data_IF_862341922610
#
_entry.id   IF_862341922610
#
_cell.length_a   1.000
_cell.length_b   1.000
_cell.length_c   1.000
_cell.angle_alpha   90.00
_cell.angle_beta   90.00
_cell.angle_gamma   90.00
#
_symmetry.space_group_name_H-M   'P 1'
#
loop_
_entity.id
_entity.type
_entity.pdbx_description
1 polymer ?
#
# COMPACT_ATOMS: atom_id res chain seq x y z
N UNK A 1 -8.80 -23.49 5.08
CA UNK A 1 -8.94 -22.50 5.62
C UNK A 1 -9.96 -21.79 6.10
N UNK A 2 -9.93 -21.05 7.37
CA UNK A 2 -11.58 -20.43 7.62
C UNK A 2 -11.03 -18.59 6.90
N UNK A 3 -12.17 -18.01 6.33
CA UNK A 3 -11.90 -16.74 5.76
C UNK A 3 -12.36 -15.88 7.24
N UNK A 4 -13.11 -16.30 7.99
CA UNK A 4 -14.18 -15.21 8.67
C UNK A 4 -12.58 -14.54 9.82
N UNK A 5 -12.76 -13.56 10.19
CA UNK A 5 -11.79 -13.06 11.45
C UNK A 5 -12.66 -13.31 12.53
N UNK A 6 -11.26 -13.62 13.77
CA UNK A 6 -11.55 -14.01 14.69
C UNK A 6 -12.26 -12.66 15.89
N UNK A 7 -12.84 -12.98 16.41
CA UNK A 7 -13.31 -11.40 17.45
C UNK A 7 -12.56 -10.46 17.71
N UNK A 8 -10.94 -11.06 18.07
CA UNK A 8 -9.85 -10.14 18.73
C UNK A 8 -9.45 -9.32 17.08
N UNK A 9 -9.16 -9.82 15.86
CA UNK A 9 -8.98 -9.20 14.87
C UNK A 9 -10.27 -8.49 14.11
N UNK A 10 -11.23 -8.53 14.90
CA UNK A 10 -12.61 -7.73 14.40
C UNK A 10 -12.51 -6.57 15.37
N UNK A 11 -12.54 -6.95 16.56
CA UNK A 11 -11.95 -5.51 18.06
C UNK A 11 -10.96 -4.55 16.80
N UNK A 12 -9.45 -5.41 16.75
CA UNK A 12 -8.44 -4.40 15.91
C UNK A 12 -8.80 -3.62 15.60
N UNK A 13 -9.63 -4.17 14.16
CA UNK A 13 -10.41 -3.46 13.26
C UNK A 13 -11.15 -2.39 13.26
N UNK A 14 -11.93 -2.47 14.46
CA UNK A 14 -13.02 -1.21 14.49
C UNK A 14 -12.10 -0.29 15.45
N UNK A 15 -11.22 -0.61 16.15
CA UNK A 15 -9.80 0.56 16.76
C UNK A 15 -9.68 1.03 16.19
N UNK A 16 -8.79 0.63 15.05
CA UNK A 16 -8.11 0.84 14.12
C UNK A 16 -9.40 2.25 13.22
N UNK A 17 -10.50 1.66 12.36
CA UNK A 17 -11.15 2.33 12.00
C UNK A 17 -11.82 3.68 12.87
N UNK A 18 -11.57 3.50 14.29
CA UNK A 18 -12.24 4.87 14.73
C UNK A 18 -11.42 5.77 14.95
N UNK A 19 -10.08 5.33 15.10
CA UNK A 19 -8.86 6.83 14.98
C UNK A 19 -8.81 6.67 13.85
N UNK A 20 -9.23 6.14 12.29
CA UNK A 20 -9.20 6.40 11.08
C UNK A 20 -10.50 7.46 10.55
N UNK A 21 -11.59 6.91 11.07
CA UNK A 21 -12.26 8.29 10.97
C UNK A 21 -12.28 10.04 11.40
N UNK A 22 -11.72 9.91 12.64
CA UNK A 22 -11.21 10.81 13.43
C UNK A 22 -10.42 11.49 12.57
N UNK A 23 -9.15 11.19 12.04
CA UNK A 23 -7.89 11.54 11.74
C UNK A 23 -8.19 11.65 9.54
N UNK A 24 -8.79 10.89 9.23
CA UNK A 24 -8.71 11.35 7.58
C UNK A 24 -10.43 11.43 7.60
N UNK A 25 -10.79 12.31 7.70
CA UNK A 25 -11.75 13.07 7.35
C UNK A 25 -12.04 14.24 6.42
N UNK A 26 -13.01 14.20 5.47
CA UNK A 26 -12.87 15.01 4.06
C UNK A 26 -11.84 16.46 4.29
N UNK A 27 -12.33 16.79 5.63
CA UNK A 27 -11.67 17.94 5.30
C UNK A 27 -10.02 17.97 6.03
N UNK A 28 -9.39 17.28 6.96
CA UNK A 28 -8.21 16.79 6.55
C UNK A 28 -7.72 16.37 5.29
N UNK A 29 -8.17 15.56 4.53
CA UNK A 29 -7.73 15.08 3.40
C UNK A 29 -8.05 16.87 2.05
N UNK A 30 -8.79 17.56 2.49
CA UNK A 30 -8.60 18.68 1.27
C UNK A 30 -8.10 19.69 1.87
N UNK A 31 -7.47 19.46 3.21
CA UNK A 31 -6.41 20.68 3.76
C UNK A 31 -5.27 19.79 3.01
N UNK A 32 -4.81 18.92 3.08
CA UNK A 32 -3.61 18.25 2.53
C UNK A 32 -3.42 18.64 0.95
N UNK A 33 -4.14 19.43 0.06
CA UNK A 33 -4.16 19.26 -1.16
C UNK A 33 -3.94 20.94 -1.40
N UNK A 34 -4.11 22.16 -0.27
CA UNK A 34 -3.38 23.02 0.06
C UNK A 34 -2.26 23.40 0.52
N UNK A 35 -2.04 22.51 1.34
CA UNK A 35 -0.81 22.39 2.28
C UNK A 35 0.41 22.60 1.47
N UNK A 36 0.98 23.31 2.40
CA UNK A 36 2.53 23.26 2.19
C UNK A 36 3.30 22.12 1.88
N UNK A 37 4.49 21.58 1.84
CA UNK A 37 5.20 21.13 1.44
C UNK A 37 5.89 20.57 3.40
N UNK A 38 6.29 21.32 3.84
CA UNK A 38 6.55 21.54 5.48
C UNK A 38 4.95 21.17 6.66
N UNK A 39 3.91 21.56 6.02
CA UNK A 39 2.77 21.82 6.47
C UNK A 39 2.48 19.83 6.37
N UNK A 40 2.38 19.18 5.10
CA UNK A 40 2.06 18.30 4.96
C UNK A 40 2.66 16.76 5.94
N UNK A 41 4.47 16.91 5.54
CA UNK A 41 5.17 16.41 6.59
C UNK A 41 4.59 16.64 8.20
N UNK A 42 4.85 17.99 8.24
CA UNK A 42 4.02 17.78 10.29
C UNK A 42 2.71 17.17 10.45
N UNK A 43 1.41 17.19 9.58
CA UNK A 43 0.39 16.58 9.93
C UNK A 43 0.83 15.08 9.28
N UNK A 44 1.51 14.66 8.33
CA UNK A 44 1.61 13.07 8.15
C UNK A 44 2.37 12.47 9.72
N UNK A 45 3.44 13.66 10.46
CA UNK A 45 3.88 13.02 11.04
C UNK A 45 3.06 12.78 12.52
N UNK A 46 1.55 13.65 12.37
CA UNK A 46 1.16 13.82 13.67
C UNK A 46 0.12 12.51 13.77
N UNK A 47 -0.34 12.39 12.54
CA UNK A 47 -1.35 10.88 11.92
C UNK A 47 -0.94 9.61 12.19
N UNK A 48 0.23 9.70 12.25
CA UNK A 48 1.21 8.26 12.35
C UNK A 48 1.94 8.39 13.88
N UNK A 49 2.24 9.21 14.24
CA UNK A 49 1.95 8.71 15.66
C UNK A 49 0.71 8.04 16.07
N UNK A 50 -0.12 8.51 16.36
CA UNK A 50 -1.62 8.15 16.74
C UNK A 50 -1.81 6.87 16.14
N UNK A 51 -1.19 6.07 14.89
CA UNK A 51 -1.20 4.81 14.59
C UNK A 51 -0.15 4.21 14.76
N UNK A 52 1.15 4.78 15.46
CA UNK A 52 2.32 4.40 16.15
C UNK A 52 1.77 3.83 17.66
N UNK A 53 0.70 4.74 18.63
CA UNK A 53 0.44 4.47 19.39
C UNK A 53 -0.07 3.39 19.53
N UNK A 54 -1.08 2.91 18.42
CA UNK A 54 -1.96 1.76 18.66
C UNK A 54 -0.91 0.60 18.26
N UNK A 55 0.20 0.53 17.98
CA UNK A 55 1.05 -0.30 17.33
C UNK A 55 1.22 -1.09 16.20
N UNK A 56 -0.08 -0.19 15.32
CA UNK A 56 0.22 -0.69 13.84
C UNK A 56 1.04 -0.55 13.23
N UNK A 57 2.45 0.16 13.02
CA UNK A 57 3.76 0.27 12.05
C UNK A 57 4.36 -1.15 12.60
N UNK A 58 4.37 -1.64 14.21
CA UNK A 58 4.87 -2.97 14.32
C UNK A 58 4.45 -3.91 14.63
N UNK A 59 3.28 -4.12 14.20
CA UNK A 59 2.23 -5.36 14.08
C UNK A 59 3.19 -6.76 13.77
N UNK A 60 3.95 -6.72 12.76
CA UNK A 60 4.10 -7.83 12.12
C UNK A 60 5.82 -8.35 12.99
N UNK A 61 6.01 -7.39 13.59
CA UNK A 61 7.78 -7.64 13.97
C UNK A 61 7.24 -8.34 15.22
N UNK A 62 8.36 -9.54 15.86
CA UNK A 62 8.25 -10.26 16.60
C UNK A 62 8.28 -9.41 18.18
N UNK A 63 7.92 -9.78 18.74
CA UNK A 63 7.89 -9.33 20.64
C UNK A 63 8.90 -9.18 21.18
N UNK A 64 10.18 -10.24 20.83
CA UNK A 64 11.58 -10.63 20.97
C UNK A 64 12.69 -8.70 20.17
N UNK A 65 11.94 -8.61 19.33
CA UNK A 65 12.47 -6.91 18.68
C UNK A 65 11.13 -5.99 19.02
N UNK A 66 10.38 -6.03 19.76
CA UNK A 66 9.91 -4.70 20.41
C UNK A 66 8.34 -4.21 19.93
N UNK A 67 7.94 -5.75 19.07
CA UNK A 67 6.77 -5.55 18.11
C UNK A 67 5.73 -6.17 18.60
N UNK A 68 4.19 -6.61 18.22
CA UNK A 68 3.07 -7.20 18.52
C UNK A 68 3.38 -8.70 17.94
N UNK A 69 3.89 -9.41 17.35
CA UNK A 69 3.89 -10.44 17.03
C UNK A 69 3.16 -10.79 16.85
N UNK A 70 2.05 -10.11 15.81
CA UNK A 70 1.06 -10.52 15.16
C UNK A 70 1.40 -10.72 13.32
N UNK A 71 0.29 -11.42 13.21
CA UNK A 71 0.79 -11.59 11.16
C UNK A 71 -0.11 -11.29 10.22
N UNK A 72 0.27 -11.57 9.10
CA UNK A 72 -0.02 -10.84 7.60
C UNK A 72 -1.94 -10.73 7.64
N UNK A 73 -2.27 -12.08 8.63
CA UNK A 73 -4.01 -12.12 8.72
C UNK A 73 -4.61 -10.73 9.21
N UNK A 74 -4.04 -10.76 10.41
CA UNK A 74 -4.01 -9.96 11.54
C UNK A 74 -3.90 -8.16 10.59
N UNK A 75 -2.99 -7.86 9.36
CA UNK A 75 -2.75 -6.98 9.12
C UNK A 75 -3.50 -6.42 7.60
N UNK A 76 -4.25 -7.76 7.57
CA UNK A 76 -4.88 -7.23 5.94
C UNK A 76 -6.26 -6.74 6.32
N UNK A 77 -6.74 -6.83 7.62
CA UNK A 77 -7.96 -5.92 7.93
C UNK A 77 -7.85 -4.65 8.52
N UNK A 78 -6.67 -4.41 8.97
CA UNK A 78 -5.70 -3.02 9.36
C UNK A 78 -5.96 -2.25 7.81
N UNK A 79 -5.18 -2.81 6.87
CA UNK A 79 -5.10 -2.29 5.41
C UNK A 79 -6.17 -1.85 4.78
N UNK A 80 -7.24 -3.02 4.61
CA UNK A 80 -8.67 -2.50 4.03
C UNK A 80 -9.21 -1.24 4.99
N UNK A 81 -9.14 -1.33 5.94
CA UNK A 81 -9.45 0.23 7.08
C UNK A 81 -8.95 1.53 6.61
N UNK A 82 -7.65 1.23 6.26
CA UNK A 82 -6.64 2.41 5.88
C UNK A 82 -7.06 2.87 4.21
N UNK A 83 -7.19 2.05 3.69
CA UNK A 83 -8.19 2.28 2.09
C UNK A 83 -9.41 2.49 2.22
N UNK A 84 -10.21 2.16 2.97
CA UNK A 84 -11.17 3.17 3.24
C UNK A 84 -11.66 4.42 3.40
N UNK A 85 -10.54 4.86 4.14
CA UNK A 85 -10.07 6.29 4.95
C UNK A 85 -9.61 6.91 3.91
N UNK A 86 -8.75 6.39 3.03
CA UNK A 86 -7.62 6.74 2.23
C UNK A 86 -6.55 7.37 2.45
N UNK A 87 -6.44 6.65 3.92
CA UNK A 87 -4.82 7.50 4.65
C UNK A 87 -3.56 7.44 3.77
N UNK A 88 -2.90 8.56 3.96
CA UNK A 88 -2.45 9.43 3.41
C UNK A 88 -0.46 9.02 3.67
N UNK A 89 -0.80 8.59 5.01
CA UNK A 89 0.50 7.91 5.54
C UNK A 89 0.90 6.76 4.40
N UNK A 90 2.30 6.02 5.09
CA UNK A 90 3.15 4.70 4.44
C UNK A 90 2.74 3.82 5.24
N UNK A 91 1.59 3.58 5.26
CA UNK A 91 1.00 2.26 6.39
C UNK A 91 1.92 0.99 5.47
N UNK A 92 1.24 0.59 4.48
CA UNK A 92 1.88 -0.29 3.42
C UNK A 92 3.35 -0.66 3.18
N UNK A 93 4.12 0.75 3.40
CA UNK A 93 5.70 0.30 2.96
C UNK A 93 6.00 0.02 4.01
N UNK A 94 5.79 0.81 5.49
CA UNK A 94 6.27 0.79 6.64
C UNK A 94 5.94 -0.86 7.53
N UNK A 95 4.73 -0.94 7.56
CA UNK A 95 4.16 -2.08 8.19
C UNK A 95 3.95 -3.18 7.85
N UNK A 96 3.66 -3.52 5.86
CA UNK A 96 3.19 -4.38 5.35
C UNK A 96 4.69 -4.74 5.12
N UNK A 97 5.58 -4.35 4.54
CA UNK A 97 6.78 -4.33 3.86
C UNK A 97 7.91 -4.23 4.55
N UNK A 98 8.35 -3.20 4.85
CA UNK A 98 10.21 -2.98 5.41
C UNK A 98 9.74 -3.26 7.17
N UNK A 99 9.07 -3.27 7.65
CA UNK A 99 9.14 -3.50 9.37
C UNK A 99 9.09 -5.54 9.49
N UNK A 100 8.89 -6.05 8.56
CA UNK A 100 8.58 -7.50 8.79
C UNK A 100 9.98 -7.97 8.11
N UNK A 101 10.41 -7.38 7.04
CA UNK A 101 11.74 -7.56 6.34
C UNK A 101 12.85 -7.70 6.96
N UNK A 102 13.06 -5.87 7.49
CA UNK A 102 13.97 -5.50 8.43
C UNK A 102 14.01 -6.90 9.49
N UNK A 103 12.80 -7.20 10.19
CA UNK A 103 13.22 -8.31 11.37
C UNK A 103 13.91 -9.45 10.74
N UNK A 104 13.76 -9.87 9.57
CA UNK A 104 14.20 -11.18 8.82
C UNK A 104 15.75 -11.10 8.81
N UNK A 105 16.14 -9.65 8.79
CA UNK A 105 17.55 -9.46 8.49
C UNK A 105 18.37 -9.25 9.06
N UNK A 106 17.85 -9.45 11.15
CA UNK A 106 18.65 -9.46 11.80
C UNK A 106 19.53 -10.18 12.20
N UNK A 107 20.83 -10.29 12.76
CA UNK A 107 21.58 -9.18 13.39
C UNK A 107 21.90 -7.96 12.67
N UNK A 108 21.86 -7.78 11.68
CA UNK A 108 22.92 -7.02 10.69
C UNK A 108 22.77 -5.47 11.13
N UNK A 109 23.52 -4.80 11.63
CA UNK A 109 23.78 -3.54 12.78
C UNK A 109 22.21 -2.33 11.47
N UNK A 110 22.46 -2.23 10.36
CA UNK A 110 21.77 -1.29 9.38
C UNK A 110 20.00 -2.20 9.89
N UNK A 111 19.99 -3.01 9.98
CA UNK A 111 18.10 -3.56 9.91
C UNK A 111 18.51 -2.94 11.11
N UNK A 112 18.92 -3.54 12.17
CA UNK A 112 18.66 -3.36 13.82
C UNK A 112 18.04 -1.85 14.38
N UNK A 113 19.31 -0.86 13.49
CA UNK A 113 18.49 0.60 13.89
C UNK A 113 17.43 0.54 13.04
N UNK A 114 17.37 0.49 11.95
CA UNK A 114 16.08 0.82 10.99
C UNK A 114 15.12 0.33 11.77
N UNK A 115 15.06 -0.66 12.14
CA UNK A 115 13.71 -1.65 13.31
C UNK A 115 13.61 -1.22 14.62
N UNK A 116 14.21 -0.60 15.04
CA UNK A 116 14.17 -0.17 16.02
C UNK A 116 14.11 1.14 16.11
N UNK A 117 14.35 2.59 15.13
CA UNK A 117 13.51 3.91 14.65
C UNK A 117 11.91 3.38 14.60
N UNK A 118 11.52 2.39 13.84
CA UNK A 118 10.13 2.17 13.36
C UNK A 118 9.66 1.92 15.26
N UNK A 119 10.26 0.94 14.94
CA UNK A 119 9.52 0.59 16.99
C UNK A 119 9.56 1.38 18.01
N UNK A 120 10.59 1.97 18.20
CA UNK A 120 10.49 2.95 19.40
C UNK A 120 10.73 4.78 18.66
N UNK A 121 10.92 5.08 18.24
CA UNK A 121 10.95 6.68 17.50
C UNK A 121 9.72 6.81 16.39
N UNK A 122 9.07 6.01 16.49
CA UNK A 122 8.24 5.87 15.33
C UNK A 122 7.94 6.59 14.14
N UNK A 123 9.23 5.81 13.66
CA UNK A 123 9.87 6.38 12.22
C UNK A 123 8.72 5.57 11.17
N UNK A 124 8.68 6.55 10.18
CA UNK A 124 7.97 6.10 8.91
C UNK A 124 9.04 5.38 8.25
N UNK A 125 9.25 4.11 7.08
CA UNK A 125 9.76 4.00 6.44
C UNK A 125 8.71 4.22 4.80
N UNK A 126 10.49 4.77 4.41
CA UNK A 126 9.64 4.31 2.25
C UNK A 126 10.58 3.53 2.10
N UNK A 127 10.21 3.06 1.06
CA UNK A 127 10.58 2.28 -0.08
C UNK A 127 10.85 2.70 -1.63
N UNK A 128 11.97 2.07 -1.83
CA UNK A 128 12.19 2.57 -3.42
C UNK A 128 12.99 1.53 -4.31
N UNK A 129 13.65 1.75 -5.70
CA UNK A 129 14.32 1.18 -6.53
C UNK A 129 13.81 -0.50 -6.82
N UNK A 130 12.36 -0.57 -6.47
CA UNK A 130 12.09 -1.66 -7.22
C UNK A 130 10.51 -1.43 -7.89
N UNK A 131 10.71 -2.01 -9.14
CA UNK A 131 9.55 -2.16 -9.77
C UNK A 131 8.93 -3.65 -10.18
N UNK A 132 7.75 -3.65 -10.72
CA UNK A 132 7.30 -4.74 -11.19
C UNK A 132 6.88 -4.92 -12.46
N UNK A 133 7.69 -5.95 -13.64
CA UNK A 133 7.17 -6.46 -14.64
C UNK A 133 6.89 -7.71 -14.64
N UNK A 134 6.27 -8.48 -15.72
CA UNK A 134 5.76 -9.52 -16.04
C UNK A 134 6.93 -10.84 -16.57
N UNK A 135 8.36 -10.41 -16.16
CA UNK A 135 9.63 -11.10 -15.69
C UNK A 135 9.97 -11.00 -14.71
N UNK A 136 9.23 -10.65 -13.05
CA UNK A 136 9.54 -10.35 -12.47
C UNK A 136 10.21 -8.92 -11.71
N UNK A 137 10.13 -8.55 -10.29
CA UNK A 137 11.38 -7.25 -10.27
C UNK A 137 12.28 -6.50 -11.06
N UNK A 138 12.30 -5.41 -11.18
CA UNK A 138 13.24 -4.77 -11.92
C UNK A 138 13.59 -3.23 -11.08
N UNK A 139 14.86 -2.98 -11.14
CA UNK A 139 15.51 -1.74 -10.69
C UNK A 139 14.71 -0.16 -11.42
N UNK A 140 14.71 0.45 -11.27
CA UNK A 140 14.51 1.60 -11.78
C UNK A 140 15.28 2.69 -11.38
N UNK A 141 16.12 2.35 -10.44
CA UNK A 141 17.26 2.97 -9.78
C UNK A 141 18.44 3.06 -10.72
N UNK A 142 18.87 4.49 -11.03
CA UNK A 142 19.77 4.80 -11.68
C UNK A 142 21.16 5.14 -11.31
N UNK A 143 22.25 5.03 -11.71
CA UNK A 143 23.43 5.66 -11.22
C UNK A 143 24.34 6.84 -12.08
N UNK A 144 24.63 7.92 -11.43
CA UNK A 144 25.17 9.18 -12.44
C UNK A 144 27.02 8.92 -12.07
N UNK A 145 27.25 9.68 -12.99
CA UNK A 145 29.06 9.72 -13.17
C UNK A 145 29.79 9.98 -12.20
N UNK A 146 29.35 10.77 -11.32
CA UNK A 146 29.78 10.50 -9.98
C UNK A 146 29.41 9.65 -8.78
N UNK A 147 28.57 8.47 -9.29
CA UNK A 147 28.15 7.74 -8.32
C UNK A 147 26.84 7.76 -7.40
N UNK A 148 26.34 8.38 -7.28
CA UNK A 148 24.93 8.85 -7.21
C UNK A 148 24.34 8.17 -7.32
N UNK A 149 23.12 7.19 -6.92
CA UNK A 149 22.22 6.97 -7.10
C UNK A 149 20.87 7.55 -7.27
N UNK A 150 19.81 7.64 -7.91
CA UNK A 150 18.58 8.12 -8.09
C UNK A 150 17.16 7.28 -8.73
N UNK A 151 16.67 7.01 -7.22
CA UNK A 151 15.63 6.29 -7.34
C UNK A 151 14.09 6.72 -7.43
N UNK A 152 13.45 6.88 -8.38
CA UNK A 152 11.87 7.61 -9.00
C UNK A 152 11.14 7.18 -7.81
N UNK A 153 10.08 7.81 -7.56
CA UNK A 153 8.47 7.33 -7.39
C UNK A 153 8.29 7.13 -6.09
N UNK A 154 9.11 7.48 -5.16
CA UNK A 154 9.46 6.84 -3.67
C UNK A 154 8.15 7.56 -3.05
N UNK A 155 7.26 6.68 -2.33
CA UNK A 155 6.23 7.07 -1.99
C UNK A 155 6.74 7.49 -0.21
N UNK A 156 5.91 8.83 0.28
CA UNK A 156 6.39 8.87 1.76
C UNK A 156 8.10 9.71 2.02
N UNK A 157 8.59 9.64 1.27
CA UNK A 157 10.05 9.58 1.26
C UNK A 157 10.24 11.36 2.37
N UNK A 158 9.43 11.93 2.17
CA UNK A 158 9.72 13.41 2.85
C UNK A 158 9.94 13.35 4.22
N UNK A 159 8.72 12.29 4.52
CA UNK A 159 8.32 12.55 6.23
C UNK A 159 9.30 11.15 6.14
N UNK A 160 9.77 10.21 5.72
CA UNK A 160 10.18 9.37 6.39
C UNK A 160 11.83 9.12 6.90
N UNK A 161 12.00 8.69 8.52
CA UNK A 161 13.53 8.63 8.60
C UNK A 161 14.34 7.62 8.54
N UNK A 162 14.04 6.87 7.82
CA UNK A 162 15.36 5.71 6.93
C UNK A 162 14.15 5.35 5.56
N UNK A 163 14.85 4.85 4.21
CA UNK A 163 14.47 4.79 3.37
C UNK A 163 15.22 3.33 2.85
N UNK A 164 14.52 2.17 2.46
CA UNK A 164 14.79 0.91 1.90
C UNK A 164 15.21 1.06 0.96
N UNK A 165 15.85 1.25 0.17
CA UNK A 165 16.17 1.68 -1.57
C UNK A 165 16.82 0.28 -2.20
N UNK A 166 16.48 -0.13 -2.76
CA UNK A 166 16.88 -1.25 -3.69
C UNK A 166 17.51 -0.74 -4.74
N UNK A 167 18.95 -1.12 -4.94
CA UNK A 167 19.35 -1.12 -6.97
C UNK A 167 19.97 -2.78 -7.24
N UNK A 168 20.75 -2.29 -8.69
CA UNK A 168 20.93 -3.31 -9.32
C UNK A 168 22.30 -3.05 -10.06
N UNK A 169 23.09 -3.47 -9.79
CA UNK A 169 24.25 -3.56 -10.51
C UNK A 169 24.53 -4.75 -11.79
N UNK A 170 24.70 -4.77 -12.64
CA UNK A 170 24.97 -5.68 -13.83
C UNK A 170 26.37 -6.89 -13.63
N UNK A 171 27.28 -6.22 -12.47
CA UNK A 171 28.31 -7.57 -11.67
C UNK A 171 27.85 -8.24 -10.79
N UNK A 172 27.46 -7.46 -9.41
CA UNK A 172 26.50 -7.86 -8.49
C UNK A 172 25.40 -8.13 -8.17
N UNK A 173 24.46 -7.95 -8.99
CA UNK A 173 23.22 -8.44 -8.98
C UNK A 173 22.47 -7.10 -8.36
N UNK A 174 21.33 -7.59 -7.23
CA UNK A 174 20.66 -6.84 -6.73
C UNK A 174 21.32 -6.42 -4.90
N UNK A 175 20.97 -4.97 -4.77
CA UNK A 175 21.70 -4.83 -3.59
C UNK A 175 20.87 -4.18 -3.05
N UNK A 176 20.16 -4.13 -1.59
CA UNK A 176 19.48 -3.40 -0.49
C UNK A 176 20.38 -2.79 0.23
N UNK A 177 19.62 -1.71 0.43
CA UNK A 177 19.81 -0.60 1.53
C UNK A 177 19.06 0.01 3.01
N UNK A 178 19.56 -0.13 4.25
CA UNK A 178 18.49 1.11 4.78
C UNK A 178 19.45 2.25 4.88
N UNK A 179 18.88 3.28 4.51
CA UNK A 179 19.40 4.54 4.10
C UNK A 179 19.40 5.69 4.90
N UNK A 180 19.37 6.32 5.87
CA UNK A 180 19.15 6.92 6.75
C UNK A 180 18.27 8.75 5.57
N UNK A 181 17.41 9.26 6.13
CA UNK A 181 16.88 10.04 4.91
C UNK A 181 17.80 11.80 5.00
N UNK A 182 18.58 11.93 6.52
CA UNK A 182 19.25 12.55 6.53
C UNK A 182 20.54 12.55 5.47
N UNK A 183 20.53 11.61 4.83
CA UNK A 183 21.54 11.47 4.05
C UNK A 183 21.21 11.33 2.41
N UNK A 184 20.25 11.75 2.01
CA UNK A 184 19.19 11.67 0.69
C UNK A 184 19.03 13.12 0.46
N UNK A 185 19.39 13.33 -0.98
CA UNK A 185 18.25 14.90 -1.47
C UNK A 185 16.97 14.02 -1.95
N UNK A 186 15.98 14.85 -1.50
CA UNK A 186 14.38 14.16 -1.55
C UNK A 186 13.62 15.40 -2.68
N UNK A 187 13.57 14.75 -3.52
CA UNK A 187 12.52 16.07 -4.72
C UNK A 187 11.12 15.63 -4.81
N UNK A 188 10.16 16.47 -4.37
CA UNK A 188 8.68 16.09 -4.67
C UNK A 188 8.77 16.26 -6.00
N UNK A 189 7.90 14.88 -6.29
CA UNK A 189 7.55 14.47 -7.94
C UNK A 189 5.82 14.67 -8.10
N UNK A 190 5.20 15.89 -8.90
CA UNK A 190 3.95 16.03 -9.34
C UNK A 190 3.19 14.33 -9.27
N UNK A 191 2.22 14.49 -8.75
CA UNK A 191 1.36 12.90 -8.60
C UNK A 191 -0.15 12.82 -8.63
N UNK A 192 -0.57 12.42 -9.50
CA UNK A 192 -1.92 11.98 -9.35
C UNK A 192 -2.67 12.13 -8.17
N UNK A 193 -2.36 11.71 -7.34
CA UNK A 193 -2.85 11.89 -5.73
C UNK A 193 -1.77 12.30 -4.97
N UNK A 194 -1.99 13.74 -4.64
CA UNK A 194 -0.51 14.50 -4.20
C UNK A 194 -0.65 14.07 -2.68
N UNK A 195 -2.03 13.63 -1.56
CA UNK A 195 -1.67 12.91 -0.43
C UNK A 195 -0.89 11.74 -0.48
N UNK A 196 -0.12 10.71 -1.72
CA UNK A 196 0.68 9.79 -0.96
C UNK A 196 2.31 10.77 -1.37
N UNK A 197 2.48 11.66 -1.70
CA UNK A 197 3.96 12.44 -1.53
C UNK A 197 5.21 12.10 -1.71
N UNK A 198 4.82 11.91 -3.36
CA UNK A 198 5.47 10.82 -4.13
C UNK A 198 6.62 12.01 -4.41
N UNK A 199 7.79 10.88 -4.35
CA UNK A 199 9.31 11.71 -4.84
C UNK A 199 10.20 11.14 -5.45
N UNK A 200 11.20 11.80 -6.03
CA UNK A 200 12.41 11.09 -6.46
C UNK A 200 13.99 11.51 -5.13
N UNK A 201 14.27 10.16 -5.22
CA UNK A 201 15.82 10.52 -4.29
C UNK A 201 16.82 9.98 -4.42
N UNK A 202 17.70 11.39 -4.55
CA UNK A 202 19.10 10.84 -4.60
C UNK A 202 20.28 10.69 -3.49
N UNK A 203 20.75 9.73 -3.39
CA UNK A 203 21.71 9.07 -2.17
C UNK A 203 22.84 8.72 -2.73
N UNK A 204 23.74 8.35 -1.74
CA UNK A 204 25.38 8.13 -2.16
C UNK A 204 25.03 6.27 -1.72
N UNK A 205 25.68 5.64 -2.42
CA UNK A 205 25.99 4.11 -2.40
C UNK A 205 27.16 3.90 -0.88
N UNK A 206 26.84 3.13 0.20
CA UNK A 206 27.78 3.14 1.39
C UNK A 206 27.56 1.79 1.84
N UNK A 207 28.92 1.11 1.95
CA UNK A 207 28.70 -0.82 3.06
C UNK A 207 28.17 -0.32 3.77
N UNK A 208 28.22 0.25 4.56
CA UNK A 208 27.54 0.70 6.36
C UNK A 208 26.18 0.72 5.82
N UNK A 209 25.32 1.10 4.96
CA UNK A 209 24.09 0.83 4.92
C UNK A 209 23.73 -0.40 4.09
N UNK A 210 24.26 -1.22 4.00
CA UNK A 210 23.75 -2.35 3.18
C UNK A 210 23.48 -3.56 4.15
N UNK A 211 21.86 -3.83 3.33
CA UNK A 211 21.09 -5.41 4.39
C UNK A 211 21.55 -6.34 3.93
N UNK A 212 21.61 -6.61 2.42
CA UNK A 212 21.70 -7.93 1.63
C UNK A 212 22.12 -7.30 0.02
N UNK A 213 22.84 -8.43 -0.44
CA UNK A 213 23.54 -8.32 -1.78
C UNK A 213 23.10 -9.78 -2.05
N UNK A 214 23.30 -9.89 -3.94
CA UNK A 214 23.01 -10.86 -4.69
C UNK A 214 21.93 -11.85 -4.82
N UNK A 215 21.74 -12.53 -4.63
CA UNK A 215 21.16 -14.24 -4.34
C UNK A 215 19.88 -14.07 -3.13
N UNK A 216 20.86 -13.47 -2.08
CA UNK A 216 20.43 -13.06 -0.84
C UNK A 216 18.91 -11.79 -0.95
N UNK A 217 19.30 -10.46 -1.68
CA UNK A 217 19.07 -9.42 -2.24
C UNK A 217 17.86 -10.01 -2.99
N UNK A 218 18.23 -10.59 -3.72
CA UNK A 218 17.21 -11.14 -4.80
C UNK A 218 15.77 -11.47 -4.26
N UNK A 219 16.04 -12.15 -3.49
CA UNK A 219 14.95 -12.71 -2.43
C UNK A 219 14.06 -12.24 -1.48
N UNK A 220 14.87 -11.11 -1.14
CA UNK A 220 14.09 -10.19 -0.63
C UNK A 220 13.55 -9.14 -1.35
N UNK A 221 13.65 -8.98 -2.45
CA UNK A 221 13.41 -7.97 -3.28
C UNK A 221 12.07 -8.62 -3.88
N UNK A 222 11.98 -9.79 -4.11
CA UNK A 222 11.11 -10.60 -4.67
C UNK A 222 9.56 -10.39 -3.09
N UNK A 223 9.88 -10.59 -2.09
CA UNK A 223 9.11 -10.82 -0.83
C UNK A 223 8.76 -9.37 -0.55
N UNK A 224 9.10 -8.59 -0.84
CA UNK A 224 9.02 -6.80 -1.13
C UNK A 224 8.42 -6.56 -2.13
N UNK A 225 8.20 -7.71 -3.17
CA UNK A 225 7.12 -7.26 -4.30
C UNK A 225 5.69 -8.05 -3.80
N UNK A 226 6.35 -9.33 -3.23
CA UNK A 226 4.93 -10.02 -3.26
C UNK A 226 4.18 -9.17 -1.90
N UNK A 227 4.64 -8.59 -0.69
CA UNK A 227 4.04 -8.18 0.64
C UNK A 227 3.34 -6.53 -0.31
N UNK A 228 4.13 -5.98 -1.03
CA UNK A 228 3.50 -4.72 -1.54
C UNK A 228 2.63 -4.83 -2.90
N UNK A 229 2.07 -6.28 -3.11
CA UNK A 229 0.69 -6.16 -4.28
C UNK A 229 -0.09 -6.76 -3.04
N UNK A 230 -0.11 -7.81 -2.41
CA UNK A 230 -0.90 -8.29 -1.13
C UNK A 230 -1.48 -7.04 -0.35
N UNK A 231 -0.77 -5.81 0.19
CA UNK A 231 -0.70 -5.35 0.74
C UNK A 231 -2.09 -3.89 0.21
N UNK A 232 -1.07 -3.56 -0.78
CA UNK A 232 -1.79 -3.31 -2.34
C UNK A 232 -3.32 -3.68 -2.36
N UNK A 233 -3.48 -4.53 -2.93
CA UNK A 233 -4.65 -5.23 -2.80
C UNK A 233 -5.52 -5.22 -1.71
N UNK A 234 -5.04 -5.17 -0.05
CA UNK A 234 -6.16 -5.00 1.01
C UNK A 234 -6.55 -3.58 0.93
N UNK A 235 -5.39 -2.63 0.40
CA UNK A 235 -6.02 -0.86 0.37
C UNK A 235 -6.78 -0.39 -0.17
N UNK A 236 -7.06 -1.28 -1.66
CA UNK A 236 -8.09 -1.33 -3.04
C UNK A 236 -9.16 -2.08 -2.61
N UNK A 237 -9.21 -3.13 -1.75
CA UNK A 237 -10.41 -3.23 -1.67
C UNK A 237 -11.71 -2.29 -0.52
N UNK A 238 -10.68 -1.71 0.55
CA UNK A 238 -11.27 -1.09 1.34
C UNK A 238 -11.52 0.48 0.47
N UNK A 239 -10.36 0.98 -0.26
CA UNK A 239 -10.97 2.04 -1.28
C UNK A 239 -12.50 1.70 -2.25
N UNK A 240 -12.49 0.62 -2.37
CA UNK A 240 -13.39 -0.09 -3.07
C UNK A 240 -15.07 0.06 -2.40
N UNK A 241 -14.65 -0.30 -1.53
CA UNK A 241 -15.81 -0.63 -0.42
C UNK A 241 -16.44 1.13 -0.13
N UNK A 242 -15.56 1.92 -0.07
CA UNK A 242 -16.02 3.28 0.47
C UNK A 242 -16.55 3.67 -0.74
N UNK A 243 -15.99 3.66 -2.15
CA UNK A 243 -16.79 4.27 -2.92
C UNK A 243 -17.89 3.68 -3.41
N UNK A 244 -18.20 2.30 -3.38
CA UNK A 244 -19.43 1.53 -3.29
C UNK A 244 -20.78 2.12 -2.95
N UNK A 245 -19.63 2.54 -1.01
CA UNK A 245 -20.81 3.37 -0.01
C UNK A 245 -21.14 4.47 -0.48
N UNK A 246 -20.06 5.08 -0.58
CA UNK A 246 -20.34 6.74 -1.10
C UNK A 246 -21.60 7.02 -2.04
N UNK A 247 -21.49 6.15 -3.45
CA UNK A 247 -22.37 5.97 -4.24
C UNK A 247 -23.77 5.44 -4.20
N UNK A 248 -23.76 4.70 -2.78
CA UNK A 248 -25.35 3.86 -2.52
C UNK A 248 -25.82 5.21 -1.92
N UNK A 249 -25.03 5.91 -0.54
CA UNK A 249 -25.81 7.06 0.35
C UNK A 249 -26.06 7.98 -0.64
N UNK A 250 -25.07 8.55 -1.93
CA UNK A 250 -25.58 9.62 -2.85
C UNK A 250 -27.28 8.99 -3.73
N UNK A 251 -27.59 8.06 -3.99
CA UNK A 251 -28.35 7.37 -4.55
C UNK A 251 -29.76 6.96 -4.00
N UNK A 252 -29.51 6.93 -2.78
CA UNK A 252 -30.74 6.71 -1.61
C UNK A 252 -31.07 8.75 -1.18
N UNK A 253 -30.15 9.53 -1.34
CA UNK A 253 -30.47 10.90 -1.19
C UNK A 253 -31.20 11.96 -2.79
N UNK A 254 -30.53 11.85 -3.31
CA UNK A 254 -30.71 12.13 -4.65
C UNK A 254 -31.71 11.99 -5.32
N UNK A 255 -32.41 12.82 -5.62
CA UNK A 255 -34.15 12.59 -6.83
C UNK A 255 -34.04 12.82 -8.03
N UNK A 256 -34.26 12.09 -9.04
CA UNK A 256 -34.58 12.39 -9.93
C UNK A 256 -35.88 12.19 -10.33
N UNK A 257 -36.91 12.33 -11.43
CA UNK A 257 -38.28 12.07 -11.78
C UNK A 257 -39.19 11.59 -10.55
N UNK A 258 -39.37 12.65 -9.75
CA UNK A 258 -39.72 12.73 -8.29
C UNK A 258 -39.73 11.84 -7.26
N UNK A 259 -38.45 10.52 -7.61
CA UNK A 259 -38.16 9.62 -6.50
C UNK A 259 -36.39 9.20 -6.37
N UNK A 260 -35.66 9.16 -5.37
CA UNK A 260 -34.81 8.78 -5.14
C UNK A 260 -33.91 8.44 -6.68
N UNK A 261 -32.86 8.20 -6.98
CA UNK A 261 -32.40 7.61 -8.13
C UNK A 261 -32.02 6.18 -7.96
N UNK A 262 -31.82 5.68 -6.88
CA UNK A 262 -31.14 4.73 -6.11
C UNK A 262 -32.16 3.38 -6.17
N UNK A 263 -33.98 4.29 -6.55
CA UNK A 263 -34.86 3.59 -7.04
C UNK A 263 -35.10 2.58 -8.20
N UNK A 264 -34.04 3.10 -8.93
CA UNK A 264 -33.75 2.82 -10.88
C UNK A 264 -33.16 1.66 -10.46
N UNK A 265 -33.99 0.57 -11.18
CA UNK A 265 -33.26 -0.94 -11.43
C UNK A 265 -31.59 -0.75 -11.89
N UNK A 266 -31.19 0.54 -12.83
CA UNK A 266 -30.33 0.71 -13.61
C UNK A 266 -28.91 1.13 -12.64
N UNK A 267 -29.43 2.14 -11.64
CA UNK A 267 -28.46 2.33 -10.27
C UNK A 267 -28.16 1.50 -9.58
N UNK A 268 -29.01 0.32 -9.29
CA UNK A 268 -28.97 -0.83 -8.64
C UNK A 268 -28.05 -1.86 -9.09
N UNK A 269 -28.26 -2.06 -10.44
CA UNK A 269 -27.70 -3.19 -11.13
C UNK A 269 -25.68 -2.80 -11.15
N UNK A 270 -25.70 -1.65 -11.40
CA UNK A 270 -24.30 -0.68 -10.93
C UNK A 270 -23.76 -0.93 -9.87
N UNK A 271 -24.20 -0.51 -8.41
CA UNK A 271 -23.57 -0.82 -7.72
C UNK A 271 -23.73 -2.01 -7.07
N UNK A 272 -24.76 -3.17 -7.78
CA UNK A 272 -24.79 -4.35 -7.32
C UNK A 272 -23.35 -5.47 -8.07
N UNK A 273 -23.37 -4.61 -8.89
CA UNK A 273 -21.98 -5.51 -10.04
C UNK A 273 -20.49 -4.99 -9.53
N UNK A 274 -20.49 -4.31 -9.36
CA UNK A 274 -19.25 -3.65 -8.44
C UNK A 274 -19.36 -4.24 -6.82
N UNK A 275 -20.47 -3.99 -6.08
CA UNK A 275 -20.14 -5.34 -5.15
C UNK A 275 -19.60 -6.26 -5.05
N UNK A 276 -20.17 -6.91 -6.16
CA UNK A 276 -19.73 -8.61 -6.44
C UNK A 276 -18.58 -8.58 -7.04
N UNK A 277 -18.19 -7.64 -7.95
CA UNK A 277 -16.46 -7.65 -8.04
C UNK A 277 -15.68 -8.17 -6.84
N UNK A 278 -15.82 -6.67 -5.93
CA UNK A 278 -15.50 -6.38 -4.48
C UNK A 278 -15.58 -8.02 -3.73
N UNK A 279 -16.55 -8.86 -3.63
CA UNK A 279 -16.65 -9.96 -2.51
C UNK A 279 -16.27 -10.75 -3.77
N UNK A 280 -16.02 -10.99 -4.57
CA UNK A 280 -14.79 -11.97 -5.37
C UNK A 280 -13.21 -11.57 -5.07
N UNK A 281 -12.69 -10.31 -4.82
CA UNK A 281 -11.38 -10.11 -4.43
C UNK A 281 -11.08 -10.00 -3.58
N UNK A 282 -12.16 -10.30 -2.18
CA UNK A 282 -11.28 -10.26 -1.36
C UNK A 282 -10.97 -10.95 -0.35
N UNK A 283 -11.67 -12.93 -0.77
CA UNK A 283 -11.11 -13.91 -0.01
C UNK A 283 -9.80 -14.13 -1.19
N UNK A 284 -9.41 -13.64 -2.21
CA UNK A 284 -8.25 -13.41 -3.15
C UNK A 284 -7.20 -12.76 -2.25
N UNK A 285 -7.67 -12.07 -1.55
CA UNK A 285 -6.86 -10.42 -0.85
C UNK A 285 -6.58 -11.47 0.65
N UNK A 286 -7.36 -12.14 0.69
CA UNK A 286 -7.30 -13.29 2.47
C UNK A 286 -6.34 -13.87 2.29
N UNK A 287 -6.67 -14.37 0.91
CA UNK A 287 -5.72 -15.63 1.01
C UNK A 287 -4.18 -15.72 1.08
N UNK A 288 -3.97 -14.09 -0.05
CA UNK A 288 -2.47 -13.99 -0.18
C UNK A 288 -2.09 -13.49 1.40
N UNK A 289 -2.62 -12.95 1.86
CA UNK A 289 -2.21 -12.72 3.55
C UNK A 289 -1.92 -13.85 4.12
N UNK A 290 -3.05 -14.76 4.35
CA UNK A 290 -3.03 -16.00 4.82
C UNK A 290 -1.55 -16.76 4.17
N UNK A 291 -1.17 -16.81 3.38
CA UNK A 291 0.14 -17.36 1.73
C UNK A 291 1.47 -16.34 2.64
N UNK A 292 1.25 -15.35 2.75
CA UNK A 292 2.68 -14.96 3.59
C UNK A 292 2.62 -14.68 5.00
N UNK A 293 1.56 -14.62 5.97
CA UNK A 293 1.49 -15.97 7.35
C UNK A 293 2.50 -16.94 7.62
N UNK A 294 2.00 -17.45 6.48
CA UNK A 294 2.26 -19.02 6.87
C UNK A 294 3.38 -19.42 5.50
N UNK A 295 4.24 -18.72 5.11
CA UNK A 295 5.26 -18.75 4.48
C UNK A 295 5.30 -19.88 3.07
N UNK A 296 3.58 -19.77 2.66
CA UNK A 296 3.46 -20.94 1.31
C UNK A 296 4.32 -20.60 0.19
N UNK A 297 4.48 -21.81 -0.81
CA UNK A 297 5.26 -21.49 -1.50
C UNK A 297 4.92 -20.94 -2.80
N UNK A 298 3.21 -20.58 -2.60
CA UNK A 298 2.05 -20.16 -3.82
C UNK A 298 2.46 -18.22 -3.71
N UNK A 299 2.66 -18.20 -2.60
CA UNK A 299 3.29 -16.41 -1.70
C UNK A 299 3.16 -15.65 -2.99
N UNK A 300 3.49 -15.82 -4.39
CA UNK A 300 3.82 -14.48 -5.05
C UNK A 300 3.09 -15.16 -6.18
N UNK A 301 2.30 -16.08 -6.32
CA UNK A 301 0.98 -16.48 -7.23
C UNK A 301 -0.28 -15.55 -6.34
N UNK A 302 -0.26 -16.38 -5.43
CA UNK A 302 -1.06 -15.95 -4.44
C UNK A 302 -1.70 -14.22 -4.35
N UNK A 303 -0.65 -13.39 -4.28
CA UNK A 303 -0.24 -12.18 -4.07
C UNK A 303 -0.53 -11.65 -5.27
N UNK A 304 -0.57 -12.01 -6.69
CA UNK A 304 -0.40 -11.56 -7.57
C UNK A 304 -1.95 -11.74 -8.27
N UNK A 305 -2.22 -13.20 -7.89
CA UNK A 305 -4.11 -12.90 -7.59
C UNK A 305 -4.69 -12.15 -7.13
N UNK A 306 -4.38 -11.76 -5.77
CA UNK A 306 -5.19 -10.48 -4.79
C UNK A 306 -5.14 -9.40 -5.75
N UNK A 307 -3.34 -9.09 -6.27
CA UNK A 307 -3.28 -7.59 -6.56
C UNK A 307 -4.19 -7.54 -8.06
N UNK A 308 -4.29 -8.69 -8.78
CA UNK A 308 -5.44 -7.96 -10.12
C UNK A 308 -6.22 -8.18 -9.82
N UNK A 309 -7.56 -8.83 -9.28
CA UNK A 309 -8.67 -9.09 -9.01
C UNK A 309 -9.04 -7.45 -8.04
N UNK A 310 -8.39 -7.31 -7.00
CA UNK A 310 -8.38 -5.59 -6.56
C UNK A 310 -8.78 -4.69 -7.25
N UNK A 311 -7.68 -4.83 -7.77
CA UNK A 311 -7.21 -3.67 -8.87
C UNK A 311 -8.27 -3.47 -10.01
N UNK A 312 -9.02 -4.68 -10.84
CA UNK A 312 -10.36 -4.51 -11.55
C UNK A 312 -11.35 -3.95 -10.57
N UNK A 313 -11.38 -4.39 -9.14
CA UNK A 313 -12.60 -4.44 -8.41
C UNK A 313 -12.74 -3.15 -8.09
N UNK A 314 -11.19 -2.45 -7.81
CA UNK A 314 -11.67 -0.98 -7.29
C UNK A 314 -11.76 0.08 -8.33
N UNK A 315 -11.26 -0.42 -9.78
CA UNK A 315 -11.51 1.00 -11.31
C UNK A 315 -12.81 0.19 -11.66
N UNK A 316 -13.68 -0.87 -11.20
CA UNK A 316 -15.03 -0.80 -11.38
C UNK A 316 -15.92 0.22 -10.16
N UNK A 317 -15.26 0.00 -9.31
CA UNK A 317 -16.41 0.85 -7.53
C UNK A 317 -16.31 2.17 -8.22
N UNK A 318 -14.97 2.71 -8.74
CA UNK A 318 -14.75 4.08 -8.91
C UNK A 318 -15.34 4.77 -10.21
N UNK A 319 -15.47 4.16 -11.08
CA UNK A 319 -16.40 4.18 -12.26
C UNK A 319 -17.79 4.10 -12.24
N UNK A 320 -17.94 3.33 -11.22
CA UNK A 320 -19.26 2.86 -10.94
C UNK A 320 -19.96 4.26 -9.87
N UNK A 321 -19.08 4.62 -9.26
CA UNK A 321 -19.42 5.60 -8.16
C UNK A 321 -19.56 7.06 -8.85
N UNK A 322 -18.42 7.04 -9.86
CA UNK A 322 -18.49 8.27 -10.39
C UNK A 322 -19.92 8.63 -11.53
N UNK A 323 -20.06 7.79 -12.31
CA UNK A 323 -21.52 7.52 -12.99
C UNK A 323 -22.62 7.66 -11.98
N UNK A 324 -23.01 7.03 -10.93
CA UNK A 324 -23.92 7.15 -9.77
C UNK A 324 -24.34 8.61 -9.27
N UNK A 325 -22.73 9.46 -8.95
CA UNK A 325 -22.54 11.30 -8.67
C UNK A 325 -23.16 11.75 -9.76
N UNK A 326 -22.77 11.43 -11.24
CA UNK A 326 -23.32 12.46 -11.95
C UNK A 326 -22.52 13.48 -11.94
N UNK A 327 -22.55 14.58 -12.63
CA UNK A 327 -21.99 15.95 -13.02
C UNK A 327 -21.21 16.32 -11.49
N UNK A 328 -21.63 16.37 -10.39
CA UNK A 328 -21.29 16.57 -9.36
C UNK A 328 -19.81 15.98 -8.63
N UNK A 329 -19.96 14.36 -9.33
CA UNK A 329 -18.98 13.50 -8.91
C UNK A 329 -17.38 13.71 -9.78
N UNK A 330 -17.72 15.06 -10.89
CA UNK A 330 -16.39 15.52 -11.83
C UNK A 330 -15.67 16.69 -10.55
N UNK A 331 -16.77 17.43 -9.54
CA UNK A 331 -16.08 18.65 -8.91
C UNK A 331 -15.29 18.46 -7.55
N UNK A 332 -14.98 19.09 -7.23
CA UNK A 332 -13.99 19.99 -5.81
C UNK A 332 -14.76 19.16 -4.68
N UNK A 333 -16.39 19.76 -4.78
CA UNK A 333 -17.04 19.57 -3.48
C UNK A 333 -17.51 18.48 -3.06
N UNK A 334 -17.60 17.59 -4.12
CA UNK A 334 -17.64 15.71 -4.07
C UNK A 334 -16.39 15.03 -3.62
N UNK A 335 -16.61 14.97 -2.52
CA UNK A 335 -15.25 13.63 -1.80
C UNK A 335 -14.80 12.39 -2.81
N UNK A 336 -15.88 12.37 -3.27
CA UNK A 336 -15.42 10.77 -4.49
C UNK A 336 -13.56 10.88 -5.31
N UNK A 337 -13.38 12.00 -5.59
CA UNK A 337 -12.01 12.06 -5.87
C UNK A 337 -10.76 11.79 -5.61
N UNK A 338 -11.04 12.27 -3.52
CA UNK A 338 -9.97 11.31 -3.05
C UNK A 338 -9.64 10.16 -3.19
N UNK A 339 -10.82 9.01 -3.24
CA UNK A 339 -10.66 7.62 -3.05
C UNK A 339 -10.52 7.27 -4.63
N UNK A 340 -11.00 7.85 -5.52
CA UNK A 340 -10.13 7.45 -7.47
C UNK A 340 -9.12 7.53 -7.51
N UNK A 341 -8.56 9.05 -7.14
CA UNK A 341 -6.94 9.34 -7.46
C UNK A 341 -6.34 8.38 -6.89
N UNK A 342 -6.67 7.60 -5.10
CA UNK A 342 -5.46 6.70 -4.45
C UNK A 342 -5.99 5.26 -5.28
N UNK A 343 -6.96 5.16 -5.92
CA UNK A 343 -7.38 3.79 -6.66
C UNK A 343 -6.42 4.31 -7.70
N UNK A 344 -6.27 4.94 -8.62
CA UNK A 344 -5.88 4.85 -9.80
C UNK A 344 -4.18 4.88 -9.62
N UNK A 345 -3.82 5.34 -8.40
CA UNK A 345 -2.62 5.67 -7.99
C UNK A 345 -1.71 3.72 -7.64
N UNK A 346 -2.84 3.24 -7.12
CA UNK A 346 -2.14 1.95 -6.42
C UNK A 346 -2.48 1.32 -7.06
N UNK A 347 -3.56 1.22 -8.36
CA UNK A 347 -4.21 -0.12 -9.17
C UNK A 347 -2.58 -0.55 -10.09
N UNK A 348 -1.73 1.00 -10.20
CA UNK A 348 -0.48 0.66 -10.93
C UNK A 348 0.46 0.78 -10.29
N UNK A 349 0.86 0.92 -9.04
CA UNK A 349 1.68 1.19 -8.47
C UNK A 349 1.85 -0.54 -7.93
N UNK A 350 3.43 -1.54 -7.79
CA UNK A 350 3.78 -2.73 -7.52
C UNK A 350 3.23 -3.83 -8.44
N UNK A 351 3.18 -3.10 -9.90
CA UNK A 351 2.35 -4.03 -11.18
C UNK A 351 0.94 -3.22 -10.90
N UNK A 352 0.44 -3.54 -12.51
CA UNK A 352 -1.10 -3.59 -12.96
C UNK A 352 -1.40 -4.51 -12.95
N UNK A 353 -3.03 -4.42 -13.47
CA UNK A 353 -3.87 -6.12 -13.09
C UNK A 353 -3.09 -6.62 -14.39
N UNK A 354 -2.92 -6.11 -15.33
CA UNK A 354 -2.43 -7.13 -16.65
C UNK A 354 -1.18 -7.66 -16.17
N UNK A 355 -0.14 -6.85 -15.73
CA UNK A 355 1.10 -7.40 -15.00
C UNK A 355 1.34 -8.54 -14.32
N UNK A 356 -0.28 -8.53 -13.57
CA UNK A 356 -0.06 -9.77 -12.68
C UNK A 356 -0.72 -10.86 -13.01
N UNK A 357 -1.82 -10.62 -14.11
CA UNK A 357 -2.29 -11.99 -14.81
C UNK A 357 -1.55 -12.89 -15.20
N UNK A 358 -0.35 -12.20 -16.26
CA UNK A 358 0.93 -12.45 -16.71
C UNK A 358 1.63 -13.46 -15.77
N UNK A 359 2.12 -12.97 -14.46
CA UNK A 359 2.89 -13.34 -13.69
C UNK A 359 1.60 -14.32 -12.99
N UNK A 360 0.45 -14.99 -13.24
CA UNK A 360 -0.28 -15.63 -12.36
C UNK A 360 -0.41 -17.23 -13.32
N UNK A 361 -0.25 -16.84 -14.46
CA UNK A 361 -0.55 -17.52 -15.76
C UNK A 361 1.11 -17.98 -15.83
N UNK A 362 2.03 -17.44 -15.66
CA UNK A 362 4.16 -18.00 -15.87
C UNK A 362 3.78 -19.06 -14.44
N UNK A 363 3.40 -18.57 -13.25
CA UNK A 363 3.82 -19.27 -12.19
C UNK A 363 2.24 -20.75 -11.93
N UNK A 364 1.58 -20.87 -12.80
CA UNK A 364 0.94 -21.92 -13.09
C UNK A 364 1.43 -22.88 -14.01
N UNK A 365 1.64 -22.60 -15.39
CA UNK A 365 2.71 -22.87 -15.91
C UNK A 365 3.52 -23.86 -15.47
N UNK A 366 4.77 -22.90 -15.00
CA UNK A 366 5.77 -23.09 -13.89
C UNK A 366 5.52 -24.67 -12.56
N UNK A 367 4.29 -24.88 -12.22
CA UNK A 367 3.80 -25.29 -11.27
C UNK A 367 3.43 -26.51 -11.94
N UNK A 368 3.08 -26.80 -13.34
CA UNK A 368 2.28 -27.89 -14.13
C UNK A 368 4.04 -28.28 -14.78
N UNK A 369 5.09 -27.87 -14.76
CA UNK A 369 6.10 -28.65 -15.22
C UNK A 369 7.06 -29.10 -14.29
N UNK A 370 7.08 -29.21 -12.88
CA UNK A 370 7.31 -29.43 -11.26
C UNK A 370 6.35 -31.02 -11.19
#
# INVERSE_FOLDING_TARGET
MDFAFSDDQGELRRAVRAVLDAECTPSSLRALESATPEQKVAEARARWRVLSDLGAPALLVPEAAGGLGLNDVDLVGILEEAGWAALPEPLLETAAMAAPVLATLLPAAPAAAALQAVVADHATVAIGGIALTTAGPVSPTTVSADGLLTTPRVVGARAATVLVLACRDTDSGWQLHAVPASSCTIDATPALDPARDLSTVHWPLSSDTLLAYGVAAEAVVQLLADRAAAGSAALLIGLADRMITLGADYAKERKQFGQPIGSFQAVKHLLANARVALEFARPATYRAAWSLATAQPTISHDASMAKAMASDAADLAARVALQVHGAIGYTWECDLHFFMKRTWALSRDWGDAATHRRLVLAYAQEARRR
#
